data_IF_484652847628
#
_entry.id   IF_484652847628
#
_cell.length_a   1.000
_cell.length_b   1.000
_cell.length_c   1.000
_cell.angle_alpha   90.00
_cell.angle_beta   90.00
_cell.angle_gamma   90.00
#
_symmetry.space_group_name_H-M   'P 1'
#
loop_
_entity.id
_entity.type
_entity.pdbx_description
1 polymer ?
#
# COMPACT_ATOMS: atom_id res chain seq x y z
N UNK A 1 -11.50 -18.80 -6.78
CA UNK A 1 -10.97 -18.68 -5.29
C UNK A 1 -11.88 -19.54 -4.56
N UNK A 2 -11.59 -20.18 -3.60
CA UNK A 2 -12.57 -20.42 -2.76
C UNK A 2 -12.64 -19.86 -1.49
N UNK A 3 -14.11 -19.61 -0.85
CA UNK A 3 -14.68 -19.09 0.02
C UNK A 3 -13.83 -17.97 1.24
N UNK A 4 -13.05 -20.05 1.73
CA UNK A 4 -12.54 -19.57 2.72
C UNK A 4 -11.33 -18.51 2.33
N UNK A 5 -10.31 -18.75 1.16
CA UNK A 5 -9.30 -18.37 1.11
C UNK A 5 -9.84 -16.69 0.70
N UNK A 6 -10.83 -16.24 0.19
CA UNK A 6 -10.74 -15.00 0.11
C UNK A 6 -11.34 -14.16 1.74
N UNK A 7 -11.86 -14.91 2.49
CA UNK A 7 -12.15 -14.44 3.75
C UNK A 7 -10.68 -14.18 4.62
N UNK A 8 -9.84 -14.84 4.69
CA UNK A 8 -8.29 -14.78 5.17
C UNK A 8 -7.76 -13.46 4.24
N UNK A 9 -7.37 -13.66 3.09
CA UNK A 9 -6.96 -12.04 2.10
C UNK A 9 -7.63 -11.17 2.88
N UNK A 10 -9.57 -11.34 2.98
CA UNK A 10 -9.75 -9.82 3.85
C UNK A 10 -8.82 -9.53 5.01
N UNK A 11 -8.88 -10.66 6.24
CA UNK A 11 -8.61 -10.55 7.35
C UNK A 11 -6.99 -9.68 7.03
N UNK A 12 -6.21 -10.60 6.32
CA UNK A 12 -4.54 -9.69 6.03
C UNK A 12 -4.71 -8.28 5.97
N UNK A 13 -5.93 -8.08 4.67
CA UNK A 13 -5.96 -6.48 4.35
C UNK A 13 -6.02 -5.64 5.47
N UNK A 14 -7.25 -6.07 6.37
CA UNK A 14 -7.62 -5.08 7.67
C UNK A 14 -6.07 -5.14 8.53
N UNK A 15 -5.86 -6.29 8.79
CA UNK A 15 -4.43 -6.43 9.72
C UNK A 15 -3.21 -5.61 9.00
N UNK A 16 -2.78 -5.12 7.74
CA UNK A 16 -2.27 -4.38 7.12
C UNK A 16 -2.65 -2.82 7.28
N UNK A 17 -3.81 -2.55 7.17
CA UNK A 17 -4.01 -1.08 7.03
C UNK A 17 -3.96 -0.96 8.42
N UNK A 18 -4.09 -1.42 10.06
CA UNK A 18 -3.69 -1.68 11.13
C UNK A 18 -2.50 -1.10 10.72
N UNK A 19 -1.75 -2.28 10.72
CA UNK A 19 -0.48 -1.99 10.52
C UNK A 19 0.10 -0.65 10.03
N UNK A 20 -0.53 -0.26 8.67
CA UNK A 20 0.27 1.15 8.24
C UNK A 20 -0.39 2.09 8.94
N UNK A 21 -1.61 2.21 9.69
CA UNK A 21 -1.91 3.14 10.76
C UNK A 21 -1.22 3.19 11.35
N UNK A 22 -0.56 2.15 11.93
CA UNK A 22 0.03 2.57 13.46
C UNK A 22 1.44 2.62 12.86
N UNK A 23 2.00 2.40 12.29
CA UNK A 23 3.40 2.60 11.67
C UNK A 23 3.62 4.32 11.23
N UNK A 24 2.45 4.95 10.42
CA UNK A 24 2.45 6.47 10.55
C UNK A 24 1.79 7.41 11.43
N UNK A 25 0.72 6.91 12.43
CA UNK A 25 0.45 7.45 13.23
C UNK A 25 1.10 7.14 15.08
N UNK A 26 1.80 6.10 15.22
CA UNK A 26 2.60 6.06 16.57
C UNK A 26 3.59 7.21 17.05
N UNK A 27 3.52 7.58 18.04
CA UNK A 27 4.82 8.40 18.26
C UNK A 27 5.43 7.55 19.41
N UNK A 28 6.15 6.89 18.48
CA UNK A 28 7.84 5.85 18.86
C UNK A 28 8.67 6.70 19.32
N UNK A 29 8.94 7.55 20.08
CA UNK A 29 10.28 8.11 20.84
C UNK A 29 11.21 6.65 21.19
N UNK A 30 12.20 6.97 20.07
CA UNK A 30 13.24 5.94 20.18
C UNK A 30 14.22 6.60 20.85
N UNK A 31 15.09 6.17 21.43
CA UNK A 31 16.30 7.00 21.79
C UNK A 31 17.48 5.83 21.18
N UNK A 32 16.65 4.75 20.06
CA UNK A 32 18.08 4.60 19.07
C UNK A 32 18.44 4.94 17.88
N UNK A 33 19.53 5.27 17.93
CA UNK A 33 20.06 5.88 16.61
C UNK A 33 20.14 4.92 15.41
N UNK A 34 18.30 5.12 14.71
CA UNK A 34 18.28 4.95 13.61
C UNK A 34 18.94 5.44 12.67
N UNK A 35 19.54 4.83 11.36
CA UNK A 35 20.21 5.58 9.65
C UNK A 35 19.20 6.26 9.34
N UNK A 36 19.33 7.25 9.69
CA UNK A 36 18.03 7.98 8.94
C UNK A 36 18.29 7.87 7.17
N UNK A 37 19.43 7.28 6.81
CA UNK A 37 19.37 6.95 5.65
C UNK A 37 19.51 5.69 4.91
N UNK A 38 19.55 4.57 4.66
CA UNK A 38 19.65 3.48 3.68
C UNK A 38 20.03 3.71 2.25
N UNK A 39 21.21 3.85 1.83
CA UNK A 39 21.55 3.64 0.39
C UNK A 39 21.58 5.16 -0.50
N UNK A 40 21.26 6.38 0.79
CA UNK A 40 21.47 7.21 0.33
C UNK A 40 19.92 7.90 0.54
N UNK A 41 18.97 7.10 0.47
CA UNK A 41 17.70 7.21 0.69
C UNK A 41 17.31 7.84 2.13
N UNK A 42 16.61 8.75 2.04
CA UNK A 42 16.09 8.43 3.48
C UNK A 42 15.53 7.57 4.18
N UNK A 43 15.27 7.02 5.44
CA UNK A 43 14.73 5.60 5.88
C UNK A 43 13.51 5.82 5.76
N UNK A 44 12.80 6.88 5.67
CA UNK A 44 11.27 7.53 5.71
C UNK A 44 10.75 7.15 3.89
N UNK A 45 11.27 7.30 3.93
CA UNK A 45 11.02 7.70 2.25
C UNK A 45 10.46 5.64 1.68
N UNK A 46 11.94 4.99 2.35
CA UNK A 46 11.72 3.69 1.69
C UNK A 46 10.25 3.19 2.44
N UNK A 47 10.35 3.61 3.96
CA UNK A 47 8.89 2.87 4.73
C UNK A 47 7.52 3.25 4.09
N UNK A 48 7.68 4.38 3.83
CA UNK A 48 6.43 4.68 2.74
C UNK A 48 6.02 3.90 1.62
N UNK A 49 7.28 3.97 0.85
CA UNK A 49 7.58 2.85 -0.71
C UNK A 49 6.85 1.71 -0.28
N UNK A 50 7.63 0.87 1.05
CA UNK A 50 7.37 -0.58 1.22
C UNK A 50 6.09 -1.14 1.62
N UNK A 51 5.62 0.40 2.67
CA UNK A 51 4.36 0.00 3.09
C UNK A 51 3.33 0.08 1.98
N UNK A 52 3.13 0.74 0.70
CA UNK A 52 2.37 0.95 -0.06
C UNK A 52 2.32 -0.03 -1.28
N UNK A 53 3.29 -0.78 -1.64
CA UNK A 53 4.14 -1.90 -2.15
C UNK A 53 2.75 -2.62 -2.18
N UNK A 54 2.80 -3.58 -0.90
CA UNK A 54 1.51 -4.57 -0.64
C UNK A 54 -0.14 -4.40 -0.51
N UNK A 55 -0.28 -3.07 -0.89
CA UNK A 55 -1.73 -2.41 -1.17
C UNK A 55 -2.46 -3.30 -2.50
N UNK A 56 -1.79 -3.03 -3.40
CA UNK A 56 -2.81 -3.58 -4.90
C UNK A 56 -2.81 -4.94 -4.80
N UNK A 57 -1.65 -5.97 -4.35
CA UNK A 57 -2.02 -7.36 -4.29
C UNK A 57 -2.81 -7.48 -3.08
N UNK A 58 -2.44 -7.32 -2.08
CA UNK A 58 -3.90 -7.33 -1.27
C UNK A 58 -5.06 -7.24 -1.71
N UNK A 59 -5.52 -5.73 -1.85
CA UNK A 59 -7.03 -5.33 -3.02
C UNK A 59 -6.92 -6.31 -3.42
N UNK A 60 -6.14 -7.19 -4.55
CA UNK A 60 -6.58 -8.20 -6.30
C UNK A 60 -6.80 -9.35 -4.97
N UNK A 61 -6.54 -9.52 -3.94
CA UNK A 61 -6.53 -11.20 -3.07
C UNK A 61 -7.32 -10.87 -2.59
N UNK A 62 -8.11 -9.82 -1.92
CA UNK A 62 -9.46 -9.59 -1.19
C UNK A 62 -10.64 -9.68 -1.87
N UNK A 63 -10.46 -8.72 -2.82
CA UNK A 63 -11.84 -8.21 -3.42
C UNK A 63 -11.91 -8.56 -5.09
N UNK A 64 -10.66 -8.76 -5.63
CA UNK A 64 -10.82 -9.34 -7.32
C UNK A 64 -11.73 -10.48 -7.25
N UNK A 65 -12.90 -10.31 -8.39
CA UNK A 65 -13.15 -11.99 -9.10
C UNK A 65 -12.48 -12.30 -10.21
N UNK A 66 -11.55 -13.38 -9.93
CA UNK A 66 -11.12 -13.46 -11.26
C UNK A 66 -12.32 -13.92 -12.47
N UNK A 67 -12.63 -13.29 -12.84
CA UNK A 67 -13.10 -13.95 -14.01
C UNK A 67 -12.12 -13.30 -15.22
N UNK A 68 -12.79 -14.14 -16.21
CA UNK A 68 -11.69 -13.73 -17.46
C UNK A 68 -11.85 -13.13 -18.80
N UNK A 69 -12.06 -11.16 -17.56
CA UNK A 69 -11.93 -10.28 -18.34
C UNK A 69 -11.14 -9.01 -18.07
N UNK A 70 -9.90 -8.95 -19.20
CA UNK A 70 -8.76 -8.48 -18.89
C UNK A 70 -9.31 -6.73 -19.02
N UNK A 71 -10.69 -6.06 -19.32
CA UNK A 71 -11.00 -4.93 -19.10
C UNK A 71 -11.45 -4.77 -17.27
N UNK A 72 -11.91 -5.54 -17.06
CA UNK A 72 -12.46 -5.48 -15.25
C UNK A 72 -11.39 -6.00 -14.57
N UNK A 73 -10.39 -6.44 -15.17
CA UNK A 73 -9.17 -6.15 -13.98
C UNK A 73 -8.45 -5.01 -14.25
N UNK A 74 -8.64 -4.18 -15.45
CA UNK A 74 -7.58 -3.04 -15.55
C UNK A 74 -8.96 -2.12 -15.12
N UNK A 75 -9.61 -1.81 -15.08
CA UNK A 75 -10.62 -1.60 -14.00
C UNK A 75 -10.36 -1.55 -12.40
N UNK A 76 -10.45 -2.39 -12.13
CA UNK A 76 -10.63 -2.75 -10.85
C UNK A 76 -8.62 -2.11 -10.36
N UNK A 77 -7.91 -2.34 -11.02
CA UNK A 77 -6.33 -1.79 -11.06
C UNK A 77 -6.29 -0.54 -10.80
N UNK A 78 -6.93 0.08 -11.68
CA UNK A 78 -7.30 1.70 -11.53
C UNK A 78 -7.88 2.05 -10.26
N UNK A 79 -8.78 1.68 -10.32
CA UNK A 79 -9.55 2.06 -8.85
C UNK A 79 -9.06 1.80 -7.32
N UNK A 80 -8.00 0.26 -7.36
CA UNK A 80 -7.04 0.02 -6.53
C UNK A 80 -6.13 1.39 -6.34
N UNK A 81 -5.34 1.84 -7.62
CA UNK A 81 -4.19 3.07 -7.40
C UNK A 81 -5.05 4.05 -7.04
N UNK A 82 -6.14 4.80 -7.29
CA UNK A 82 -7.05 5.58 -7.43
C UNK A 82 -7.05 5.84 -5.41
N UNK A 83 -7.62 4.42 -5.29
CA UNK A 83 -8.44 4.09 -3.12
C UNK A 83 -6.96 4.24 -2.73
N UNK A 84 -5.43 3.86 -2.94
CA UNK A 84 -4.78 3.87 -2.77
C UNK A 84 -3.83 4.89 -2.47
N UNK A 85 -3.71 5.66 -3.67
CA UNK A 85 -3.30 7.49 -3.55
C UNK A 85 -4.22 8.17 -2.77
N UNK A 86 -5.75 7.65 -2.50
CA UNK A 86 -6.37 8.70 -1.35
C UNK A 86 -5.75 8.54 0.19
N UNK A 87 -5.74 7.00 0.13
CA UNK A 87 -5.59 6.75 1.49
C UNK A 87 -4.00 7.27 1.83
N UNK A 88 -3.05 7.21 1.37
CA UNK A 88 -1.83 8.24 1.27
C UNK A 88 -1.99 9.61 1.56
N UNK A 89 -2.86 10.23 0.52
CA UNK A 89 -2.66 11.72 1.02
C UNK A 89 -3.22 12.03 2.21
N UNK A 90 -4.75 10.53 2.32
CA UNK A 90 -4.97 11.14 3.71
C UNK A 90 -4.43 10.99 5.24
N UNK A 91 -3.54 9.86 4.91
CA UNK A 91 -2.36 9.43 5.96
C UNK A 91 -1.42 11.18 6.39
N UNK A 92 -1.29 11.52 5.29
CA UNK A 92 -0.32 12.89 5.39
C UNK A 92 -1.57 14.19 5.89
N UNK A 93 -1.88 13.80 5.16
CA UNK A 93 -3.40 15.61 5.92
C UNK A 93 -3.29 14.87 7.58
N UNK A 94 -3.40 13.86 8.06
CA UNK A 94 -3.83 13.65 9.15
C UNK A 94 -2.72 13.98 10.30
N UNK A 95 -1.14 12.90 9.23
CA UNK A 95 -0.18 13.47 10.15
C UNK A 95 0.27 14.38 10.85
N UNK A 96 0.00 15.32 9.66
CA UNK A 96 -0.06 16.93 9.77
C UNK A 96 -1.16 17.76 11.19
N UNK A 97 -2.34 16.99 11.78
CA UNK A 97 -3.12 17.63 12.10
C UNK A 97 -2.60 16.75 13.86
N UNK A 98 -1.85 15.85 13.54
CA UNK A 98 -0.75 15.41 14.97
C UNK A 98 -0.26 15.86 15.83
N UNK A 99 0.34 17.13 14.68
CA UNK A 99 1.46 18.16 15.60
C UNK A 99 2.92 17.40 15.81
N UNK A 100 3.61 16.42 15.65
CA UNK A 100 4.72 15.77 15.94
C UNK A 100 4.96 15.49 14.45
N UNK A 101 4.05 15.29 13.55
CA UNK A 101 5.16 14.68 11.92
C UNK A 101 4.79 15.77 11.11
N UNK A 102 5.20 15.75 10.21
CA UNK A 102 4.41 16.76 9.26
C UNK A 102 4.45 16.42 7.79
N UNK A 103 3.45 17.03 6.70
CA UNK A 103 2.87 16.42 5.97
C UNK A 103 4.15 16.71 4.90
N UNK A 104 4.83 15.49 4.03
CA UNK A 104 5.86 15.41 3.44
C UNK A 104 5.53 15.12 1.86
N UNK A 105 5.34 16.03 0.92
CA UNK A 105 4.96 15.91 -0.49
C UNK A 105 5.95 14.56 -1.45
N UNK A 106 7.13 14.16 -0.79
CA UNK A 106 7.77 13.51 -0.96
C UNK A 106 7.36 11.94 -0.68
N UNK A 107 6.84 12.03 0.38
CA UNK A 107 6.28 10.54 1.31
C UNK A 107 5.26 10.56 0.45
N UNK A 108 4.47 10.74 0.30
CA UNK A 108 3.35 11.37 -0.58
C UNK A 108 3.43 10.47 -1.87
N UNK A 109 4.98 10.92 -2.41
CA UNK A 109 5.43 10.16 -3.62
C UNK A 109 5.82 8.95 -3.73
N UNK A 110 6.62 8.80 -2.60
CA UNK A 110 6.62 7.53 -2.49
C UNK A 110 6.00 6.15 -1.82
N UNK A 111 4.78 6.88 -1.59
CA UNK A 111 3.38 6.04 -1.60
C UNK A 111 3.21 5.36 -2.94
N UNK A 112 2.79 6.53 -4.02
CA UNK A 112 2.62 6.45 -5.17
C UNK A 112 3.45 5.61 -5.89
N UNK A 113 4.53 5.60 -5.92
CA UNK A 113 5.37 5.10 -6.68
C UNK A 113 5.17 3.44 -5.67
N UNK A 114 5.31 3.12 -4.49
CA UNK A 114 4.80 2.23 -3.82
C UNK A 114 3.41 1.35 -4.73
N UNK A 115 2.38 2.20 -4.56
CA UNK A 115 1.72 1.47 -5.25
C UNK A 115 1.94 1.33 -6.91
N UNK A 116 2.05 2.31 -7.30
CA UNK A 116 2.36 1.80 -8.76
C UNK A 116 2.92 0.43 -9.00
N UNK A 117 4.48 0.00 -8.55
CA UNK A 117 5.12 -1.22 -8.14
C UNK A 117 4.28 -2.31 -8.19
N UNK A 118 3.60 -1.98 -6.66
CA UNK A 118 2.93 -3.01 -6.66
C UNK A 118 1.52 -3.42 -7.72
N UNK A 119 1.22 -2.57 -8.17
CA UNK A 119 0.03 -3.13 -9.51
C UNK A 119 0.88 -3.65 -10.58
N UNK A 120 1.80 -2.69 -10.91
CA UNK A 120 2.82 -3.97 -12.08
C UNK A 120 3.01 -5.35 -11.80
N UNK A 121 3.39 -5.30 -10.05
CA UNK A 121 3.80 -6.57 -9.61
C UNK A 121 2.72 -7.94 -9.81
N UNK A 122 1.67 -7.34 -9.58
CA UNK A 122 0.05 -7.65 -9.02
C UNK A 122 -0.44 -7.80 -10.72
N UNK A 123 -0.41 -6.88 -11.70
CA UNK A 123 -1.11 -7.03 -13.26
C UNK A 123 0.37 -8.46 -13.92
N UNK A 124 1.42 -8.58 -13.57
CA UNK A 124 2.38 -9.20 -13.74
C UNK A 124 1.89 -10.87 -13.97
N UNK A 125 1.70 -10.77 -12.20
CA UNK A 125 1.22 -12.42 -11.78
C UNK A 125 -0.26 -12.66 -12.27
N UNK A 126 -1.37 -11.97 -12.50
CA UNK A 126 -2.40 -11.78 -13.09
C UNK A 126 -2.33 -12.78 -14.39
N UNK A 127 -1.22 -11.81 -15.00
CA UNK A 127 -1.38 -12.32 -17.21
C UNK A 127 -0.18 -13.54 -16.80
N UNK A 128 0.66 -13.91 -15.63
CA UNK A 128 1.23 -14.90 -15.38
C UNK A 128 0.86 -16.22 -15.00
N UNK A 129 -0.20 -16.05 -14.02
CA UNK A 129 -1.21 -16.95 -13.81
C UNK A 129 -2.52 -17.74 -14.61
N UNK A 130 -2.59 -16.70 -15.98
CA UNK A 130 -4.13 -16.82 -16.79
C UNK A 130 -5.21 -16.68 -16.10
N UNK A 131 -4.87 -15.35 -14.35
CA UNK A 131 -6.44 -15.34 -13.51
C UNK A 131 -7.25 -14.41 -14.06
N UNK A 132 -6.32 -13.67 -15.65
CA UNK A 132 -7.39 -12.34 -16.29
C UNK A 132 -8.53 -13.18 -16.27
#
# INVERSE_FOLDING_TARGET
MKKRTRYISRVLMLLYIAAVCLLCFADIRTDIGVNSTLLGIPADKIVHFTMFLPFPALMYAAFHRQERKPARFIVFMLATLIAGAAAGAGIEIIQQMTGYRSCDIMDFRADCLGLLAGAVLTTIYGAASKKW
#
